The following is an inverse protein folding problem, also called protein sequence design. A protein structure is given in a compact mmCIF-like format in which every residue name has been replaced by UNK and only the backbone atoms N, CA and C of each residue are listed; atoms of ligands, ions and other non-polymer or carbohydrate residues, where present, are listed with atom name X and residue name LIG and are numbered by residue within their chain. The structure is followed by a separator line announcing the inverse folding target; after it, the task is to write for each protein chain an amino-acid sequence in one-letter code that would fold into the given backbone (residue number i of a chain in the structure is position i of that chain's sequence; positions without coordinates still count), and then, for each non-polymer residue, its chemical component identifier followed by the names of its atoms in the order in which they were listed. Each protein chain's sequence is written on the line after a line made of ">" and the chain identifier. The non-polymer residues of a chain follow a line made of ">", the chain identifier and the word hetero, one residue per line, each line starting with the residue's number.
data_IF_360710154733
#
_entry.id   IF_360710154733
#
_cell.length_a   1.000
_cell.length_b   1.000
_cell.length_c   1.000
_cell.angle_alpha   90.00
_cell.angle_beta   90.00
_cell.angle_gamma   90.00
#
_symmetry.space_group_name_H-M   'P 1'
#
loop_
_entity.id
_entity.type
_entity.pdbx_description
1 polymer ?
#
# COMPACT_ATOMS: atom_id res chain seq x y z
N UNK A 1 -10.92 -4.34 -15.04
CA UNK A 1 -11.03 -3.54 -13.88
C UNK A 1 -10.16 -4.26 -12.79
N UNK A 2 -9.67 -3.80 -12.03
CA UNK A 2 -9.28 -4.22 -10.53
C UNK A 2 -9.44 -6.27 -9.62
N UNK A 3 -11.15 -5.95 -10.00
CA UNK A 3 -11.93 -7.15 -9.12
C UNK A 3 -11.06 -8.11 -10.41
N UNK A 4 -11.53 -7.79 -11.84
CA UNK A 4 -11.08 -9.25 -12.32
C UNK A 4 -9.99 -9.99 -12.93
N UNK A 5 -8.76 -8.53 -12.56
CA UNK A 5 -7.28 -8.23 -12.41
C UNK A 5 -7.45 -9.43 -10.98
N UNK A 6 -7.27 -8.89 -10.29
CA UNK A 6 -7.36 -9.72 -8.76
C UNK A 6 -7.93 -11.52 -8.65
N UNK A 7 -9.53 -11.16 -9.24
CA UNK A 7 -9.70 -12.67 -9.28
C UNK A 7 -9.02 -13.78 -10.55
N UNK A 8 -8.50 -13.70 -11.19
CA UNK A 8 -7.21 -14.11 -12.64
C UNK A 8 -6.05 -14.33 -11.43
N UNK A 9 -5.92 -13.49 -10.97
CA UNK A 9 -4.58 -13.89 -10.32
C UNK A 9 -4.46 -14.86 -9.31
N UNK A 10 -5.11 -14.63 -8.52
CA UNK A 10 -5.46 -15.68 -6.82
C UNK A 10 -6.19 -16.84 -7.67
N UNK A 11 -7.11 -16.72 -8.43
CA UNK A 11 -7.22 -18.10 -9.11
C UNK A 11 -6.32 -19.07 -9.88
N UNK A 12 -5.31 -18.01 -10.41
CA UNK A 12 -4.39 -18.92 -11.31
C UNK A 12 -2.92 -19.09 -9.95
N UNK A 13 -3.13 -18.30 -9.24
CA UNK A 13 -1.88 -18.59 -7.86
C UNK A 13 -2.55 -20.15 -7.26
N UNK A 14 -3.45 -19.74 -6.02
CA UNK A 14 -4.07 -20.90 -5.71
C UNK A 14 -4.09 -22.36 -6.13
N UNK A 15 -4.52 -22.23 -7.76
CA UNK A 15 -4.34 -23.48 -8.45
C UNK A 15 -2.83 -24.02 -9.04
N UNK A 16 -1.77 -23.36 -8.90
CA UNK A 16 -0.60 -23.46 -9.23
C UNK A 16 0.58 -23.63 -7.79
N UNK A 17 -0.01 -23.55 -6.37
CA UNK A 17 0.37 -22.94 -4.91
C UNK A 17 -0.39 -23.08 -4.45
N UNK A 18 -1.63 -24.10 -3.95
CA UNK A 18 -2.30 -24.37 -3.26
C UNK A 18 -2.04 -23.97 -1.75
N UNK A 19 -1.08 -24.25 -1.37
CA UNK A 19 -0.53 -24.37 0.17
C UNK A 19 0.43 -22.93 0.44
N UNK A 20 0.15 -21.58 -0.67
CA UNK A 20 0.36 -20.27 -0.39
C UNK A 20 -0.21 -20.04 0.92
N UNK A 21 0.67 -19.47 1.61
CA UNK A 21 0.35 -19.13 2.86
C UNK A 21 0.56 -17.65 3.63
N UNK A 22 1.02 -16.96 2.39
CA UNK A 22 1.35 -15.41 2.57
C UNK A 22 0.96 -14.43 1.72
N UNK A 23 0.36 -13.84 1.55
CA UNK A 23 -0.22 -12.63 0.38
C UNK A 23 0.42 -11.09 0.72
N UNK A 24 1.20 -10.35 0.09
CA UNK A 24 1.51 -9.19 -0.24
C UNK A 24 0.85 -8.03 -1.47
N UNK A 25 0.04 -7.43 -0.58
CA UNK A 25 -0.46 -6.36 -1.38
C UNK A 25 -0.12 -4.91 -1.73
N UNK A 26 0.44 -4.63 -2.98
CA UNK A 26 0.93 -3.31 -3.41
C UNK A 26 0.09 -1.83 -3.03
N UNK A 27 -1.59 -2.09 -2.83
CA UNK A 27 -2.17 -1.23 -2.23
C UNK A 27 -3.20 -1.74 -2.07
N UNK A 28 -3.97 -0.75 -1.01
CA UNK A 28 -5.16 -1.25 -0.27
C UNK A 28 -6.17 -1.59 -1.42
N UNK A 29 -6.55 -0.97 -2.54
CA UNK A 29 -7.52 -1.49 -3.45
C UNK A 29 -7.44 -2.84 -3.94
N UNK A 30 -5.67 -3.53 -4.23
CA UNK A 30 -5.92 -4.62 -4.40
C UNK A 30 -6.50 -5.88 -3.47
N UNK A 31 -5.48 -5.34 -1.97
CA UNK A 31 -6.21 -6.07 -0.85
C UNK A 31 -7.88 -6.25 -0.57
N UNK A 32 -8.04 -4.88 -0.61
CA UNK A 32 -10.10 -4.69 -0.64
C UNK A 32 -10.47 -6.23 -1.68
N UNK A 33 -10.19 -5.82 -2.92
CA UNK A 33 -10.51 -7.19 -4.01
C UNK A 33 -10.21 -8.52 -3.38
N UNK A 34 -8.65 -8.86 -2.67
CA UNK A 34 -8.66 -9.93 -2.65
C UNK A 34 -9.36 -10.29 -1.57
N UNK A 35 -9.94 -9.43 -0.03
CA UNK A 35 -10.57 -9.77 0.77
C UNK A 35 -12.16 -10.11 0.30
N UNK A 36 -12.92 -9.54 -0.81
CA UNK A 36 -13.78 -9.99 -1.63
C UNK A 36 -13.70 -10.94 -1.86
N UNK A 37 -12.68 -11.63 -2.83
CA UNK A 37 -12.79 -12.73 -3.28
C UNK A 37 -12.63 -13.97 -2.46
N UNK A 38 -11.45 -13.72 -1.34
CA UNK A 38 -11.58 -14.69 -0.14
C UNK A 38 -12.82 -14.87 0.17
N UNK A 39 -13.84 -14.12 0.70
CA UNK A 39 -15.41 -14.10 1.18
C UNK A 39 -15.93 -14.56 0.75
N UNK A 40 -16.26 -14.18 -0.90
CA UNK A 40 -16.97 -15.22 -1.36
C UNK A 40 -16.85 -16.60 -1.77
N UNK A 41 -15.70 -17.09 -1.92
CA UNK A 41 -15.21 -18.39 -1.86
C UNK A 41 -15.22 -18.88 -0.61
N UNK A 42 -15.77 -18.67 0.36
CA UNK A 42 -15.51 -19.03 1.49
C UNK A 42 -14.46 -19.56 2.26
N UNK A 43 -13.28 -18.60 2.05
CA UNK A 43 -11.61 -19.01 2.25
C UNK A 43 -11.69 -18.47 3.26
N UNK A 44 -11.19 -18.93 4.95
CA UNK A 44 -11.40 -18.48 6.15
C UNK A 44 -10.04 -17.43 5.69
N UNK A 45 -9.82 -16.46 6.10
CA UNK A 45 -7.99 -15.33 6.09
C UNK A 45 -8.16 -15.31 7.88
N UNK A 46 -9.24 -15.59 8.93
CA UNK A 46 -8.99 -15.25 10.11
C UNK A 46 -8.21 -15.90 11.03
N UNK A 47 -7.81 -17.17 10.03
CA UNK A 47 -7.67 -18.78 11.13
C UNK A 47 -6.32 -18.38 11.31
N UNK A 48 -5.37 -17.82 11.07
CA UNK A 48 -4.06 -17.25 11.07
C UNK A 48 -3.17 -18.07 10.57
N UNK A 49 -3.88 -18.97 9.84
CA UNK A 49 -2.79 -19.65 8.30
C UNK A 49 -1.86 -19.12 7.59
N UNK A 50 -3.12 -18.05 7.14
CA UNK A 50 -1.93 -17.33 5.83
C UNK A 50 -1.89 -15.65 6.70
N UNK A 51 -0.49 -15.42 6.36
CA UNK A 51 -0.07 -14.52 7.10
C UNK A 51 -0.46 -12.83 5.33
N UNK A 52 -1.39 -11.48 5.82
CA UNK A 52 -1.76 -10.71 5.08
C UNK A 52 -0.99 -9.32 5.52
N UNK A 53 -0.47 -9.03 4.42
CA UNK A 53 0.49 -7.80 4.51
C UNK A 53 -0.18 -6.63 3.41
N UNK A 54 -0.27 -5.12 3.46
CA UNK A 54 -0.66 -3.84 2.77
C UNK A 54 0.28 -3.21 2.65
N UNK A 55 0.74 -2.58 1.77
CA UNK A 55 1.43 -0.90 1.71
C UNK A 55 0.44 0.33 2.13
N UNK A 56 -0.66 -0.06 2.04
CA UNK A 56 -1.46 1.10 2.57
C UNK A 56 -2.38 0.45 3.56
N UNK A 57 -2.86 1.40 4.59
CA UNK A 57 -4.23 0.64 5.70
C UNK A 57 -5.29 1.40 4.90
N UNK A 58 -6.38 0.84 4.90
CA UNK A 58 -7.79 0.72 4.67
C UNK A 58 -8.58 0.87 6.50
N UNK A 59 -9.62 1.72 6.54
CA UNK A 59 -10.51 1.50 7.77
C UNK A 59 -10.83 0.18 7.70
N UNK A 60 -11.73 -0.70 6.59
CA UNK A 60 -11.60 -1.80 5.81
C UNK A 60 -11.17 -3.10 6.54
N UNK A 61 -9.86 -2.91 6.82
CA UNK A 61 -9.30 -3.95 7.26
C UNK A 61 -9.64 -4.03 8.93
N UNK A 62 -9.48 -3.20 9.55
CA UNK A 62 -10.16 -3.02 11.16
C UNK A 62 -11.16 -4.46 11.11
N UNK A 63 -12.65 -4.39 10.17
CA UNK A 63 -13.60 -5.44 10.35
C UNK A 63 -13.22 -6.30 9.66
N UNK A 64 -12.36 -6.50 8.25
CA UNK A 64 -12.64 -7.69 7.56
C UNK A 64 -11.44 -8.42 7.51
N UNK A 65 -10.15 -7.65 7.60
CA UNK A 65 -8.94 -8.68 7.96
C UNK A 65 -8.23 -7.60 9.14
N UNK A 66 -8.61 -7.57 10.58
CA UNK A 66 -8.01 -7.25 11.63
C UNK A 66 -6.60 -7.43 11.50
N UNK A 67 -5.85 -8.83 10.82
CA UNK A 67 -4.56 -9.68 11.31
C UNK A 67 -3.78 -8.41 9.99
N UNK A 68 -4.41 -7.82 9.68
CA UNK A 68 -3.90 -7.40 7.62
C UNK A 68 -2.23 -6.50 8.38
N UNK A 69 -1.07 -6.77 8.48
CA UNK A 69 0.11 -5.92 8.42
C UNK A 69 0.06 -4.86 7.28
N UNK A 70 0.31 -3.54 7.85
CA UNK A 70 0.53 -2.66 6.92
C UNK A 70 1.81 -1.83 7.07
N UNK A 71 2.10 -0.93 5.84
CA UNK A 71 3.15 -0.49 6.10
C UNK A 71 2.53 1.17 5.84
N UNK A 72 2.69 1.80 6.84
CA UNK A 72 2.14 2.95 7.03
C UNK A 72 3.68 4.27 6.44
N UNK A 73 2.98 4.86 5.65
CA UNK A 73 3.61 6.01 4.87
C UNK A 73 3.40 7.32 6.01
N UNK A 74 4.54 7.75 6.19
CA UNK A 74 4.60 9.41 6.88
C UNK A 74 4.27 10.25 5.64
N UNK A 75 2.59 10.48 5.59
CA UNK A 75 1.99 11.42 4.29
C UNK A 75 2.09 12.29 4.72
N UNK A 76 1.51 12.94 6.13
CA UNK A 76 1.86 14.37 6.22
C UNK A 76 3.58 14.80 6.50
N UNK A 77 4.38 13.80 6.42
CA UNK A 77 5.83 14.91 6.47
C UNK A 77 6.46 14.71 5.40
N UNK A 78 5.56 13.66 4.06
CA UNK A 78 5.48 13.50 2.51
C UNK A 78 5.15 15.04 2.16
N UNK A 79 3.65 14.99 2.47
CA UNK A 79 3.08 16.63 2.26
C UNK A 79 3.91 17.55 2.23
N UNK A 80 4.48 17.68 3.68
CA UNK A 80 5.09 18.77 3.99
C UNK A 80 6.14 19.32 3.33
N UNK A 81 6.83 18.31 3.14
CA UNK A 81 8.35 18.47 2.28
C UNK A 81 7.99 18.39 0.81
N UNK A 82 7.24 17.64 0.83
CA UNK A 82 6.76 18.18 -1.48
C UNK A 82 6.16 19.55 -1.43
N UNK A 83 5.48 19.93 -0.55
CA UNK A 83 4.93 21.68 -1.18
C UNK A 83 6.22 22.57 -0.53
N UNK A 84 7.08 22.36 0.76
CA UNK A 84 8.39 22.98 0.61
C UNK A 84 9.61 23.22 -0.46
N UNK A 85 9.59 22.00 -1.08
CA UNK A 85 10.53 21.89 -2.01
C UNK A 85 10.04 22.87 -3.33
N UNK A 86 8.45 22.85 -3.22
CA UNK A 86 7.93 22.84 -4.84
C UNK A 86 8.07 25.03 -4.41
N UNK A 87 7.66 25.24 -3.08
CA UNK A 87 7.64 26.49 -2.75
C UNK A 87 8.71 26.95 -2.86
N UNK A 88 10.30 26.72 -2.43
CA UNK A 88 11.74 27.29 -2.73
C UNK A 88 11.61 26.85 -4.48
N UNK A 89 11.38 25.83 -5.17
CA UNK A 89 11.67 26.16 -6.60
C UNK A 89 11.36 27.08 -7.16
N UNK A 90 9.69 27.67 -6.46
CA UNK A 90 9.08 28.66 -7.09
C UNK A 90 9.62 30.23 -6.71
N UNK A 91 10.42 30.08 -5.62
CA UNK A 91 11.16 31.49 -5.54
C UNK A 91 12.56 31.73 -6.44
N UNK A 92 13.07 30.28 -6.09
CA UNK A 92 14.16 30.68 -6.76
C UNK A 92 14.48 30.76 -8.51
N UNK A 93 13.11 30.35 -9.25
CA UNK A 93 13.01 30.53 -10.23
C UNK A 93 12.34 32.26 -10.36
N UNK A 94 11.91 32.76 -9.76
CA UNK A 94 11.32 34.23 -9.87
C UNK A 94 12.87 35.31 -10.00
N UNK A 95 13.55 34.74 -9.37
CA UNK A 95 15.15 35.85 -9.16
C UNK A 95 15.65 36.05 -10.60
N UNK A 96 15.70 36.84 -10.63
CA UNK A 96 16.75 37.58 -12.11
C UNK A 96 18.19 37.16 -11.94
N UNK A 97 18.59 36.26 -13.49
CA UNK A 97 19.19 35.79 -14.00
C UNK A 97 19.45 34.52 -12.85
N UNK A 98 18.37 33.91 -12.09
CA UNK A 98 18.18 32.84 -11.52
C UNK A 98 18.81 31.28 -12.58
N UNK A 99 19.79 30.58 -12.60
CA UNK A 99 19.62 29.05 -12.84
C UNK A 99 18.67 28.24 -12.14
N UNK A 100 18.46 27.28 -12.96
CA UNK A 100 17.00 26.31 -12.71
C UNK A 100 17.98 25.27 -11.64
N UNK A 101 17.46 25.07 -10.30
CA UNK A 101 17.85 24.43 -9.01
C UNK A 101 17.99 23.28 -9.65
N UNK A 102 19.06 22.50 -8.94
CA UNK A 102 18.97 21.52 -8.96
C UNK A 102 18.01 20.25 -8.71
N UNK A 103 17.55 19.35 -8.77
CA UNK A 103 16.15 18.21 -8.43
C UNK A 103 16.87 17.71 -6.62
N UNK A 104 16.01 18.25 -6.06
CA UNK A 104 16.15 17.54 -4.69
C UNK A 104 15.52 16.33 -4.34
N UNK A 105 16.24 15.21 -3.35
CA UNK A 105 15.21 14.45 -3.67
C UNK A 105 15.32 13.90 -1.66
N UNK A 106 14.42 13.69 -1.16
CA UNK A 106 13.88 13.80 0.45
C UNK A 106 13.61 12.00 0.22
N UNK A 107 14.08 11.08 1.01
CA UNK A 107 13.32 9.81 1.26
C UNK A 107 13.21 9.92 2.57
N UNK A 108 11.63 9.84 3.22
CA UNK A 108 11.24 9.23 4.41
C UNK A 108 11.19 7.97 4.54
N UNK A 109 11.30 7.37 5.87
CA UNK A 109 11.20 5.64 5.86
C UNK A 109 9.33 5.63 6.22
N UNK A 110 9.17 4.62 5.48
CA UNK A 110 7.98 4.09 6.32
C UNK A 110 7.58 3.00 7.57
N UNK A 111 6.58 3.12 7.95
CA UNK A 111 6.71 2.16 9.19
C UNK A 111 5.53 0.91 9.18
N UNK A 112 6.44 -0.06 9.65
CA UNK A 112 5.50 -1.53 9.26
C UNK A 112 4.79 -1.15 10.80
N UNK A 113 3.58 -1.94 10.66
CA UNK A 113 3.29 -2.36 11.96
C UNK A 113 2.57 -3.86 11.79
N UNK A 114 2.92 -4.41 12.33
CA UNK A 114 2.59 -6.15 12.32
C UNK A 114 1.41 -6.56 12.96
N UNK A 115 0.25 -6.65 12.74
CA UNK A 115 -0.70 -7.29 12.92
C UNK A 115 -1.06 -8.55 12.90
N UNK A 116 0.14 -10.04 12.95
CA UNK A 116 -0.35 -10.84 12.22
C UNK A 116 -0.60 -11.90 13.65
N UNK A 117 -0.62 -11.19 15.01
CA UNK A 117 -0.90 -12.20 16.64
C UNK A 117 -2.50 -11.88 16.84
#
# INVERSE_FOLDING_TARGET
>A
GYRQHVCDTLDRILATVPDTDGFFFTTHILATEALRYFHDRGIDISDGRRGLACMHEDPLFHLAAPRMSVARFPVEEISAHAVRLLLRQIRESQSPGSVRPAPESVVLPCRMEFRDE
#
